data_IF_013486142853
#
_entry.id   IF_013486142853
#
_cell.length_a   1.000
_cell.length_b   1.000
_cell.length_c   1.000
_cell.angle_alpha   90.00
_cell.angle_beta   90.00
_cell.angle_gamma   90.00
#
_symmetry.space_group_name_H-M   'P 1'
#
loop_
_entity.id
_entity.type
_entity.pdbx_description
1 polymer ?
#
# COMPACT_ATOMS: atom_id res chain seq x y z
N UNK A 1 -10.10 -24.37 26.22
CA UNK A 1 -9.32 -23.39 27.20
C UNK A 1 -8.48 -22.70 25.77
N UNK A 2 -8.62 -21.43 25.67
CA UNK A 2 -8.26 -20.40 24.55
C UNK A 2 -6.78 -19.78 25.12
N UNK A 3 -5.69 -20.32 24.62
CA UNK A 3 -4.09 -19.79 24.88
C UNK A 3 -4.45 -18.47 25.17
N UNK A 4 -3.36 -18.22 26.34
CA UNK A 4 -2.83 -17.26 26.25
C UNK A 4 -2.05 -16.15 25.35
N UNK A 5 -2.14 -15.13 24.70
CA UNK A 5 -1.47 -14.38 23.33
C UNK A 5 0.28 -15.02 23.47
N UNK A 6 0.86 -15.13 25.05
CA UNK A 6 2.33 -15.85 24.43
C UNK A 6 2.57 -16.81 24.19
N UNK A 7 1.38 -18.20 24.32
CA UNK A 7 1.69 -19.35 23.97
C UNK A 7 1.15 -19.10 22.76
N UNK A 8 0.58 -18.42 21.90
CA UNK A 8 0.09 -18.08 20.89
C UNK A 8 0.83 -17.68 19.58
N UNK A 9 2.18 -16.69 19.85
CA UNK A 9 3.46 -16.21 19.27
C UNK A 9 3.99 -17.29 19.04
N UNK A 10 4.15 -17.88 19.92
CA UNK A 10 5.25 -19.38 20.27
C UNK A 10 4.80 -20.67 18.87
N UNK A 11 3.81 -20.73 18.96
CA UNK A 11 3.07 -22.31 17.88
C UNK A 11 3.24 -21.27 17.01
N UNK A 12 3.02 -20.40 16.38
CA UNK A 12 2.81 -19.62 15.18
C UNK A 12 4.08 -19.62 14.63
N UNK A 13 5.34 -19.00 15.47
CA UNK A 13 6.41 -19.19 15.39
C UNK A 13 7.14 -20.49 14.53
N UNK A 14 6.62 -21.69 15.56
CA UNK A 14 7.17 -22.97 15.46
C UNK A 14 6.42 -23.59 13.95
N UNK A 15 5.37 -23.19 13.43
CA UNK A 15 4.55 -23.11 12.29
C UNK A 15 5.60 -22.66 11.38
N UNK A 16 6.25 -21.37 11.33
CA UNK A 16 6.79 -20.35 10.31
C UNK A 16 8.16 -21.31 9.86
N UNK A 17 9.29 -21.85 11.37
CA UNK A 17 10.05 -22.37 11.20
C UNK A 17 10.53 -23.57 10.52
N UNK A 18 8.94 -24.49 10.87
CA UNK A 18 8.71 -25.53 9.95
C UNK A 18 8.52 -25.54 8.48
N UNK A 19 7.83 -24.35 7.86
CA UNK A 19 7.40 -24.08 6.56
C UNK A 19 8.88 -23.42 6.14
N UNK A 20 9.58 -23.13 6.92
CA UNK A 20 10.75 -23.02 5.55
C UNK A 20 11.70 -23.61 5.62
N UNK A 21 11.95 -24.66 6.49
CA UNK A 21 13.05 -25.69 6.90
C UNK A 21 12.57 -26.53 5.42
N UNK A 22 10.99 -26.82 5.56
CA UNK A 22 11.40 -28.01 3.89
C UNK A 22 11.38 -29.57 4.04
N UNK A 23 12.07 -29.31 5.93
CA UNK A 23 12.83 -30.96 6.11
C UNK A 23 11.98 -31.38 7.41
N UNK A 24 12.15 -32.36 8.10
CA UNK A 24 11.30 -32.75 9.06
C UNK A 24 12.42 -32.22 10.22
N UNK A 25 11.77 -31.25 11.46
CA UNK A 25 12.28 -30.79 12.14
C UNK A 25 12.25 -31.49 13.88
N UNK A 26 12.59 -32.04 14.48
CA UNK A 26 13.49 -31.80 15.80
C UNK A 26 13.11 -31.17 16.65
N UNK A 27 12.47 -31.35 17.99
CA UNK A 27 12.23 -30.43 18.93
C UNK A 27 13.49 -29.08 19.66
N UNK A 28 14.49 -30.29 19.53
CA UNK A 28 16.12 -29.95 19.63
C UNK A 28 16.41 -28.86 18.62
N UNK A 29 16.47 -28.74 17.24
CA UNK A 29 16.71 -28.11 15.97
C UNK A 29 15.52 -26.84 16.27
N UNK A 30 14.14 -27.40 16.82
CA UNK A 30 13.54 -25.96 16.76
C UNK A 30 13.78 -25.33 17.87
N UNK A 31 14.61 -25.39 18.76
CA UNK A 31 14.28 -24.81 19.83
C UNK A 31 15.62 -24.10 19.60
N UNK A 32 16.91 -24.52 18.81
CA UNK A 32 17.83 -23.65 18.47
C UNK A 32 17.37 -22.53 17.36
N UNK A 33 16.49 -23.05 16.43
CA UNK A 33 15.96 -21.83 15.51
C UNK A 33 14.95 -20.86 16.34
N UNK A 34 14.35 -21.60 17.80
CA UNK A 34 13.62 -20.43 17.66
C UNK A 34 14.48 -19.57 18.65
N UNK A 35 15.17 -19.72 19.28
CA UNK A 35 15.89 -19.16 20.38
C UNK A 35 16.95 -17.82 19.44
N UNK A 36 16.93 -18.27 17.72
CA UNK A 36 17.60 -17.41 16.98
C UNK A 36 16.53 -16.30 17.01
N UNK A 37 15.28 -16.54 16.78
CA UNK A 37 14.49 -15.74 16.43
C UNK A 37 14.11 -15.03 17.82
N UNK A 38 15.09 -14.90 19.00
CA UNK A 38 14.52 -14.39 20.25
C UNK A 38 13.38 -15.16 21.27
N UNK A 39 13.16 -16.36 20.81
CA UNK A 39 11.83 -16.99 21.71
C UNK A 39 12.83 -18.17 22.17
N UNK A 40 13.46 -18.01 23.91
CA UNK A 40 14.10 -19.13 24.48
C UNK A 40 13.17 -20.00 24.56
N UNK A 41 13.25 -21.23 23.89
CA UNK A 41 12.11 -22.35 24.89
C UNK A 41 13.46 -23.75 25.16
N UNK A 42 12.96 -24.51 25.68
CA UNK A 42 13.72 -26.18 26.37
C UNK A 42 12.89 -26.68 25.55
N UNK A 43 13.52 -27.75 25.20
CA UNK A 43 13.27 -28.85 23.79
C UNK A 43 12.33 -29.40 24.60
N UNK A 44 11.98 -29.75 25.83
CA UNK A 44 10.63 -29.94 26.66
C UNK A 44 9.15 -29.56 26.27
N UNK A 45 9.34 -27.57 26.09
CA UNK A 45 8.55 -26.96 25.57
C UNK A 45 8.28 -27.13 24.59
N UNK A 46 9.32 -26.93 23.81
CA UNK A 46 8.86 -27.17 22.36
C UNK A 46 8.39 -28.59 21.59
N UNK A 47 8.66 -29.81 22.81
CA UNK A 47 7.91 -31.27 22.61
C UNK A 47 6.64 -30.80 22.72
N UNK A 48 6.10 -29.94 23.95
CA UNK A 48 4.72 -29.56 24.37
C UNK A 48 3.47 -28.95 23.17
N UNK A 49 4.27 -27.84 22.58
CA UNK A 49 3.82 -27.14 21.67
C UNK A 49 3.98 -28.15 20.40
N UNK A 50 4.91 -29.29 20.15
CA UNK A 50 4.53 -29.88 18.59
C UNK A 50 3.68 -30.92 19.12
N UNK A 51 2.80 -31.19 19.91
CA UNK A 51 2.01 -32.51 19.98
C UNK A 51 0.98 -31.48 20.06
N UNK A 52 0.77 -29.87 20.88
CA UNK A 52 -0.26 -29.72 20.34
C UNK A 52 -0.75 -29.01 19.09
N UNK A 53 0.33 -28.90 18.13
CA UNK A 53 0.47 -28.56 16.98
C UNK A 53 -0.20 -29.72 16.23
N UNK A 54 0.07 -31.25 16.33
CA UNK A 54 -0.17 -32.76 16.15
C UNK A 54 -1.91 -32.32 16.44
N UNK A 55 -1.79 -32.34 17.78
CA UNK A 55 -3.46 -32.49 17.84
C UNK A 55 -4.25 -31.45 17.32
N UNK A 56 -4.57 -30.92 17.04
CA UNK A 56 -4.40 -29.16 16.02
C UNK A 56 -4.80 -29.97 14.38
N UNK A 57 -4.36 -30.98 14.34
CA UNK A 57 -3.76 -30.99 12.36
C UNK A 57 -2.95 -30.24 11.94
N UNK A 58 -1.93 -29.76 12.65
CA UNK A 58 -0.92 -28.57 11.93
C UNK A 58 0.06 -28.88 11.53
N UNK A 59 0.77 -30.36 12.13
CA UNK A 59 1.70 -30.70 11.89
C UNK A 59 1.51 -32.68 11.80
N UNK A 60 2.45 -33.34 11.29
CA UNK A 60 2.70 -35.13 11.26
C UNK A 60 4.00 -34.94 11.71
N UNK A 61 4.19 -36.14 11.96
CA UNK A 61 5.33 -36.67 12.69
C UNK A 61 6.08 -37.68 11.45
N UNK A 62 7.33 -37.43 11.38
CA UNK A 62 7.66 -37.94 10.29
C UNK A 62 8.90 -39.03 11.17
N UNK A 63 8.30 -40.03 11.27
CA UNK A 63 9.14 -41.06 12.75
C UNK A 63 10.31 -40.32 13.47
N UNK A 64 11.50 -40.80 13.41
CA UNK A 64 12.09 -40.20 14.53
C UNK A 64 13.75 -38.59 13.85
N UNK A 65 12.60 -38.55 12.61
CA UNK A 65 13.20 -36.92 12.04
C UNK A 65 13.29 -35.88 12.23
N UNK A 66 11.46 -35.80 13.14
CA UNK A 66 10.90 -34.72 13.66
C UNK A 66 9.57 -34.53 12.98
N UNK A 67 9.24 -33.21 12.76
CA UNK A 67 7.39 -33.07 12.43
C UNK A 67 7.81 -31.92 10.87
N UNK A 68 6.63 -32.37 10.31
CA UNK A 68 6.22 -31.21 8.92
C UNK A 68 5.23 -30.83 9.36
N UNK A 69 4.35 -29.85 8.22
CA UNK A 69 3.49 -29.47 7.85
C UNK A 69 2.91 -29.83 7.45
N UNK A 70 1.45 -30.06 7.66
CA UNK A 70 0.22 -30.43 6.91
C UNK A 70 -0.35 -29.33 5.91
N UNK A 71 -1.08 -29.65 4.98
CA UNK A 71 -1.75 -28.23 4.48
C UNK A 71 -2.63 -27.12 5.04
N UNK A 72 -3.16 -27.76 6.38
CA UNK A 72 -4.03 -27.16 7.43
C UNK A 72 -2.53 -26.32 8.11
N UNK A 73 -1.25 -26.98 8.44
CA UNK A 73 -0.47 -26.30 9.09
C UNK A 73 0.09 -24.80 8.07
N UNK A 74 0.30 -25.19 6.86
CA UNK A 74 0.97 -24.60 6.00
C UNK A 74 -0.12 -23.37 5.67
N UNK A 75 -1.65 -23.15 5.57
CA UNK A 75 -2.33 -22.64 5.66
C UNK A 75 -2.69 -21.62 6.69
N UNK A 76 -2.15 -22.34 8.31
CA UNK A 76 -2.08 -21.55 9.54
C UNK A 76 -1.30 -20.31 9.70
N UNK A 77 0.18 -21.18 9.00
CA UNK A 77 1.30 -20.56 9.15
C UNK A 77 1.20 -19.55 8.14
N UNK A 78 0.73 -19.35 7.14
CA UNK A 78 0.33 -18.48 5.97
C UNK A 78 -0.38 -17.34 6.75
N UNK A 79 -1.67 -18.15 7.58
CA UNK A 79 -2.42 -17.16 7.75
C UNK A 79 -2.36 -16.11 8.99
N UNK A 80 -1.18 -17.20 9.72
CA UNK A 80 -0.72 -16.19 11.05
C UNK A 80 0.90 -15.13 10.69
N UNK A 81 1.02 -14.88 9.34
CA UNK A 81 2.03 -14.17 8.85
C UNK A 81 0.90 -12.83 8.28
N UNK A 82 -0.46 -13.12 8.03
CA UNK A 82 -1.65 -11.85 7.95
C UNK A 82 -1.35 -10.95 9.29
N UNK A 83 -1.93 -11.67 10.31
CA UNK A 83 -1.36 -10.98 11.62
C UNK A 83 -0.51 -10.43 11.75
N UNK A 84 0.57 -10.70 11.39
CA UNK A 84 1.85 -10.13 11.64
C UNK A 84 1.82 -8.58 10.53
N UNK A 85 1.57 -8.97 9.54
CA UNK A 85 1.44 -8.06 8.70
C UNK A 85 -0.08 -7.12 8.91
N UNK A 86 -0.30 -7.37 9.76
CA UNK A 86 -1.25 -5.77 9.52
C UNK A 86 -1.03 -4.45 10.14
N UNK A 87 -0.84 -3.80 9.75
CA UNK A 87 -0.21 -2.09 10.12
C UNK A 87 1.53 -2.37 9.26
N UNK A 88 1.43 -3.37 8.50
CA UNK A 88 3.10 -3.21 7.70
C UNK A 88 3.10 -2.23 6.53
N UNK A 89 1.48 -2.17 5.87
CA UNK A 89 2.14 -1.29 5.02
C UNK A 89 1.61 0.20 5.22
N UNK A 90 1.01 0.42 6.21
CA UNK A 90 0.99 2.09 7.10
C UNK A 90 2.08 2.21 7.22
N UNK A 91 2.79 1.44 8.38
CA UNK A 91 4.40 1.97 9.05
C UNK A 91 5.27 1.89 7.71
N UNK A 92 5.35 1.27 6.52
CA UNK A 92 6.48 1.13 5.63
C UNK A 92 5.66 2.96 5.03
N UNK A 93 4.46 2.82 4.70
CA UNK A 93 4.01 4.59 3.97
C UNK A 93 4.13 5.82 4.91
N UNK A 94 4.38 5.20 6.25
CA UNK A 94 4.99 6.60 7.17
C UNK A 94 6.62 6.62 6.99
N UNK A 95 7.61 5.92 7.10
CA UNK A 95 8.69 5.38 6.67
C UNK A 95 9.11 6.17 5.64
N UNK A 96 8.27 6.15 4.76
CA UNK A 96 8.14 6.68 3.20
C UNK A 96 7.75 8.14 3.51
N UNK A 97 7.10 8.43 4.07
CA UNK A 97 6.55 10.30 4.59
C UNK A 97 7.71 10.81 5.26
N UNK A 98 7.92 10.06 6.20
CA UNK A 98 9.24 10.73 7.15
C UNK A 98 10.63 10.86 5.80
N UNK A 99 10.86 10.01 5.21
CA UNK A 99 11.85 10.27 4.27
C UNK A 99 11.67 11.45 2.94
N UNK A 100 10.45 11.43 2.64
CA UNK A 100 9.65 12.41 1.74
C UNK A 100 10.56 13.86 2.36
N UNK A 101 11.26 14.46 0.80
CA UNK A 101 12.01 15.82 1.11
C UNK A 101 10.95 16.95 0.50
N UNK A 102 10.43 16.62 -0.04
CA UNK A 102 9.71 17.69 -1.47
C UNK A 102 9.06 19.12 -1.15
N UNK A 103 9.75 19.90 -1.73
CA UNK A 103 9.14 21.01 -0.67
C UNK A 103 8.45 21.92 -2.46
N UNK A 104 7.20 22.49 -1.83
CA UNK A 104 6.51 22.57 -2.98
C UNK A 104 7.06 24.29 -3.54
N UNK A 105 7.40 24.94 -2.49
CA UNK A 105 7.96 26.25 -2.40
C UNK A 105 9.05 26.68 -3.77
N UNK A 106 10.09 25.31 -3.85
CA UNK A 106 10.64 25.56 -4.91
C UNK A 106 11.03 24.58 -5.64
N UNK A 107 9.75 23.94 -5.82
CA UNK A 107 9.49 22.49 -7.15
C UNK A 107 11.24 21.39 -6.56
N UNK A 108 11.82 21.35 -5.44
CA UNK A 108 12.90 20.52 -5.28
C UNK A 108 12.75 19.13 -3.86
N UNK A 109 13.66 18.28 -4.13
CA UNK A 109 13.43 17.38 -3.44
C UNK A 109 12.97 16.47 -3.74
N UNK A 110 12.95 15.19 -2.55
CA UNK A 110 12.21 13.77 -2.90
C UNK A 110 10.74 13.45 -2.62
N UNK A 111 10.25 13.04 -3.73
CA UNK A 111 8.82 12.48 -3.53
C UNK A 111 8.76 10.78 -3.65
N UNK A 112 7.79 10.26 -2.44
CA UNK A 112 7.66 8.87 -2.42
C UNK A 112 6.76 8.68 -3.94
N UNK A 113 7.00 7.22 -4.51
CA UNK A 113 7.01 6.40 -5.64
C UNK A 113 5.87 5.51 -5.46
N UNK A 114 5.64 4.91 -6.50
CA UNK A 114 4.77 3.02 -6.92
C UNK A 114 5.74 3.06 -8.04
N UNK A 115 6.12 1.66 -7.92
CA UNK A 115 6.51 1.40 -9.27
C UNK A 115 5.57 0.18 -9.28
N UNK A 116 5.12 0.50 -10.54
CA UNK A 116 4.27 -0.61 -11.64
C UNK A 116 4.96 -1.09 -12.95
N UNK A 117 4.94 -2.40 -12.71
CA UNK A 117 5.89 -3.27 -13.85
C UNK A 117 4.78 -4.02 -14.18
N UNK A 118 4.86 -3.71 -15.82
CA UNK A 118 4.35 -4.60 -17.24
C UNK A 118 5.11 -5.15 -18.54
N UNK A 119 4.98 -5.90 -19.22
CA UNK A 119 5.43 -6.34 -20.26
C UNK A 119 5.80 -5.34 -21.07
N UNK A 120 7.23 -5.51 -21.98
CA UNK A 120 7.32 -3.98 -22.77
C UNK A 120 6.38 -4.05 -24.08
N UNK A 121 5.73 -5.37 -24.39
CA UNK A 121 4.56 -5.16 -25.61
C UNK A 121 3.44 -4.48 -25.29
N UNK A 122 3.29 -4.50 -23.80
CA UNK A 122 1.69 -4.08 -23.15
C UNK A 122 2.05 -2.39 -23.15
N UNK A 123 3.56 -1.68 -22.96
CA UNK A 123 3.87 -0.37 -22.46
C UNK A 123 3.32 0.53 -23.06
N UNK A 124 2.87 0.65 -24.80
CA UNK A 124 1.98 1.81 -25.58
C UNK A 124 0.65 1.26 -24.79
N UNK A 125 0.11 0.97 -24.52
CA UNK A 125 -0.81 0.66 -24.07
C UNK A 125 -1.56 1.06 -23.24
N UNK A 126 -0.31 0.49 -21.61
CA UNK A 126 -0.44 0.96 -20.72
C UNK A 126 -0.08 2.52 -20.00
N UNK A 127 0.97 3.47 -21.40
CA UNK A 127 1.42 4.22 -21.23
C UNK A 127 0.26 5.58 -21.53
N UNK A 128 -0.81 4.87 -22.47
CA UNK A 128 -1.85 5.51 -23.37
C UNK A 128 -3.03 5.72 -22.03
N UNK A 129 -3.55 4.24 -21.20
CA UNK A 129 -4.57 4.78 -20.23
C UNK A 129 -3.56 5.91 -18.83
N UNK A 130 -2.19 5.56 -19.03
CA UNK A 130 -1.88 6.47 -17.51
C UNK A 130 -2.17 7.94 -17.68
N UNK A 131 -1.65 8.33 -19.56
CA UNK A 131 -1.81 9.45 -19.78
C UNK A 131 -3.52 10.01 -19.75
N UNK A 132 -4.17 9.43 -20.10
CA UNK A 132 -5.60 9.54 -20.52
C UNK A 132 -6.16 10.21 -18.51
N UNK A 133 -5.49 9.63 -17.85
CA UNK A 133 -5.58 9.64 -16.46
C UNK A 133 -5.22 11.10 -16.23
N UNK A 134 -3.88 11.29 -16.27
CA UNK A 134 -2.96 12.29 -16.45
C UNK A 134 -3.99 13.67 -16.74
N UNK A 135 -3.86 13.31 -18.17
CA UNK A 135 -4.58 14.69 -18.51
C UNK A 135 -6.31 15.08 -18.59
N UNK A 136 -6.81 14.30 -17.57
CA UNK A 136 -8.17 13.98 -17.10
C UNK A 136 -8.20 14.72 -15.53
N UNK A 137 -6.79 14.83 -15.09
CA UNK A 137 -6.92 15.70 -13.85
C UNK A 137 -7.30 13.93 -12.85
N UNK A 138 -7.16 13.06 -12.87
CA UNK A 138 -7.25 12.13 -11.95
C UNK A 138 -6.24 11.68 -10.94
N UNK A 139 -5.23 11.99 -11.66
CA UNK A 139 -3.29 11.24 -11.00
C UNK A 139 -3.44 12.16 -9.74
N UNK A 140 -2.66 11.94 -9.62
CA UNK A 140 -2.47 12.66 -7.79
C UNK A 140 -1.33 13.77 -8.51
N UNK A 141 -0.60 12.88 -9.36
CA UNK A 141 -0.06 14.33 -10.01
C UNK A 141 -0.04 13.98 -11.44
N UNK A 142 0.09 14.50 -12.63
CA UNK A 142 -0.42 14.84 -13.28
C UNK A 142 0.46 14.13 -14.51
N UNK A 143 1.37 13.12 -13.89
CA UNK A 143 2.62 12.58 -14.95
C UNK A 143 3.25 11.48 -14.36
N UNK A 144 4.14 10.42 -14.54
CA UNK A 144 4.90 9.55 -14.45
C UNK A 144 5.97 9.18 -15.30
N UNK A 145 6.88 8.40 -14.59
CA UNK A 145 8.08 7.88 -15.15
C UNK A 145 7.80 6.67 -15.64
N UNK A 146 8.60 6.74 -17.00
CA UNK A 146 8.90 5.06 -17.30
C UNK A 146 10.67 4.57 -17.09
N UNK A 147 10.85 3.73 -16.42
CA UNK A 147 11.70 3.56 -15.81
C UNK A 147 12.01 1.68 -16.79
N UNK A 148 13.39 1.73 -17.11
CA UNK A 148 14.21 0.68 -17.43
C UNK A 148 15.56 0.07 -16.60
N UNK A 149 15.72 1.02 -16.18
CA UNK A 149 17.09 0.78 -15.10
C UNK A 149 16.66 0.83 -13.93
N UNK A 150 15.81 -0.33 -13.19
CA UNK A 150 15.95 -0.99 -11.92
C UNK A 150 16.03 -2.10 -11.55
N UNK A 151 16.59 -2.77 -10.51
CA UNK A 151 17.25 -3.87 -10.39
C UNK A 151 15.58 -4.70 -9.97
N UNK A 152 14.78 -3.63 -9.77
CA UNK A 152 13.40 -5.02 -9.64
C UNK A 152 12.81 -5.28 -10.85
N UNK A 153 13.01 -4.74 -12.22
CA UNK A 153 12.06 -4.79 -13.30
C UNK A 153 13.23 -5.81 -14.03
N UNK A 154 12.21 -7.27 -13.33
CA UNK A 154 12.73 -8.63 -14.57
C UNK A 154 12.96 -8.24 -15.94
N UNK A 155 13.55 -8.73 -16.50
CA UNK A 155 13.62 -9.37 -18.26
C UNK A 155 12.43 -9.19 -18.86
N UNK A 156 12.07 -8.21 -20.09
CA UNK A 156 10.81 -8.60 -20.78
C UNK A 156 10.23 -7.36 -19.87
N UNK A 157 10.05 -7.00 -18.98
CA UNK A 157 9.02 -5.93 -18.58
C UNK A 157 9.98 -4.59 -18.89
N UNK A 158 8.99 -3.44 -18.25
CA UNK A 158 8.99 -2.04 -18.08
C UNK A 158 9.10 -1.61 -16.91
N UNK A 159 9.43 -0.67 -15.87
CA UNK A 159 8.67 -0.35 -15.53
C UNK A 159 7.99 1.29 -15.31
N UNK A 160 6.78 1.40 -14.87
CA UNK A 160 6.18 2.80 -14.30
C UNK A 160 6.01 3.04 -12.95
N UNK A 161 6.30 4.60 -12.96
CA UNK A 161 6.70 5.14 -11.61
C UNK A 161 6.00 6.21 -11.25
N UNK A 162 4.92 6.18 -10.59
CA UNK A 162 3.97 7.18 -9.99
C UNK A 162 4.19 7.92 -8.46
N UNK A 163 3.57 9.01 -8.24
CA UNK A 163 3.95 9.29 -7.31
C UNK A 163 2.81 8.72 -6.15
N UNK A 164 3.62 8.81 -5.10
CA UNK A 164 2.57 8.32 -4.00
C UNK A 164 2.02 9.26 -3.21
N UNK A 165 0.57 9.13 -2.77
CA UNK A 165 -0.03 10.47 -1.94
C UNK A 165 0.86 11.06 -0.81
N UNK A 166 1.85 9.65 0.03
CA UNK A 166 2.50 10.05 1.23
C UNK A 166 3.06 11.09 0.93
N UNK A 167 3.67 11.42 -0.21
CA UNK A 167 4.35 13.04 -0.57
C UNK A 167 3.60 14.01 0.05
N UNK A 168 2.42 13.73 -0.08
CA UNK A 168 1.77 14.99 0.70
C UNK A 168 2.02 14.70 2.42
N UNK A 169 1.97 13.73 2.86
CA UNK A 169 2.32 13.54 3.97
C UNK A 169 3.11 13.54 4.70
N UNK A 170 4.39 13.73 3.96
CA UNK A 170 5.94 13.84 4.47
C UNK A 170 6.12 15.61 4.41
N UNK A 171 5.31 16.46 3.16
CA UNK A 171 4.76 17.80 3.31
C UNK A 171 4.29 18.51 4.27
N UNK A 172 3.45 18.12 4.95
CA UNK A 172 2.33 18.52 5.94
C UNK A 172 3.03 17.53 7.30
N UNK A 173 3.72 16.65 7.60
CA UNK A 173 4.91 16.65 8.65
C UNK A 173 6.06 17.77 8.71
N UNK A 174 6.69 18.20 7.66
CA UNK A 174 7.61 18.84 8.28
C UNK A 174 7.13 20.66 7.83
N UNK A 175 5.75 20.81 7.57
CA UNK A 175 5.18 21.96 8.46
C UNK A 175 4.67 21.88 9.45
N UNK A 176 4.79 20.57 10.66
CA UNK A 176 4.52 20.14 12.09
C UNK A 176 3.14 20.12 11.87
N UNK A 177 2.46 19.94 10.69
CA UNK A 177 1.30 19.32 10.98
C UNK A 177 0.79 17.90 10.99
N UNK A 178 0.52 17.29 11.99
CA UNK A 178 0.40 15.90 12.74
C UNK A 178 -1.14 14.94 11.15
N UNK A 179 -0.34 14.67 10.44
CA UNK A 179 -1.20 14.10 9.17
C UNK A 179 -1.53 12.55 9.54
N UNK A 180 -3.00 12.26 9.45
CA UNK A 180 -2.91 10.48 9.84
C UNK A 180 -4.31 10.39 8.75
N UNK A 181 -3.31 8.88 7.77
CA UNK A 181 -3.32 8.34 6.93
C UNK A 181 -4.92 7.36 7.28
N UNK A 182 -5.99 8.00 7.01
CA UNK A 182 -6.70 6.80 7.56
C UNK A 182 -7.61 5.93 6.73
N UNK A 183 -7.78 6.34 5.83
CA UNK A 183 -8.72 5.63 4.97
C UNK A 183 -8.16 5.31 3.49
N UNK A 184 -8.45 4.59 2.50
CA UNK A 184 -8.38 4.66 1.16
C UNK A 184 -9.96 4.51 0.65
N UNK A 185 -9.81 4.90 0.12
CA UNK A 185 -11.45 5.41 -0.65
C UNK A 185 -12.06 5.04 -1.99
N UNK A 186 -13.30 4.60 -2.37
CA UNK A 186 -13.75 4.76 -3.63
C UNK A 186 -14.84 5.98 -3.68
N UNK A 187 -14.55 6.85 -4.23
CA UNK A 187 -14.92 8.25 -4.67
C UNK A 187 -16.01 7.94 -5.69
N UNK A 188 -17.23 8.14 -5.95
CA UNK A 188 -17.87 8.28 -7.22
C UNK A 188 -18.00 9.77 -7.69
N UNK A 189 -18.04 10.26 -8.90
CA UNK A 189 -18.15 11.20 -10.04
C UNK A 189 -19.20 11.96 -10.54
N UNK A 190 -20.37 12.49 -10.01
CA UNK A 190 -21.31 12.19 -10.54
C UNK A 190 -21.49 13.29 -12.10
N UNK A 191 -22.21 13.25 -12.96
CA UNK A 191 -22.57 14.19 -14.09
C UNK A 191 -22.81 15.52 -13.39
N UNK A 192 -23.07 15.65 -12.63
CA UNK A 192 -23.58 17.27 -11.92
C UNK A 192 -22.68 17.88 -11.10
N UNK A 193 -21.33 17.12 -11.02
CA UNK A 193 -19.68 17.69 -10.32
C UNK A 193 -19.97 17.05 -8.89
N UNK A 194 -21.26 16.26 -8.37
CA UNK A 194 -21.43 15.75 -7.23
C UNK A 194 -20.33 14.81 -6.74
N UNK A 195 -19.57 14.90 -5.76
CA UNK A 195 -18.42 13.78 -5.30
C UNK A 195 -18.89 13.29 -4.14
N UNK A 196 -18.50 11.87 -3.62
CA UNK A 196 -18.80 11.30 -2.26
C UNK A 196 -18.47 10.24 -2.69
N UNK A 197 -17.81 9.23 -1.22
CA UNK A 197 -17.10 7.85 -1.22
C UNK A 197 -18.44 6.74 -0.97
N UNK A 198 -18.29 5.83 -1.97
CA UNK A 198 -18.88 4.56 -1.60
C UNK A 198 -18.38 3.82 -0.31
N UNK A 199 -17.27 3.53 -0.58
CA UNK A 199 -16.62 2.23 0.62
C UNK A 199 -15.34 3.04 0.98
N UNK A 200 -15.18 2.82 2.30
CA UNK A 200 -13.91 2.91 2.94
C UNK A 200 -13.25 1.84 3.43
N UNK A 201 -12.22 1.65 3.67
CA UNK A 201 -11.01 0.60 4.16
C UNK A 201 -9.94 1.63 4.80
N UNK A 202 -10.00 1.19 6.42
CA UNK A 202 -8.71 1.84 7.19
C UNK A 202 -7.43 1.33 6.74
N UNK A 203 -6.66 2.43 6.91
CA UNK A 203 -5.34 1.85 7.05
C UNK A 203 -4.77 0.98 7.84
N UNK A 204 -5.18 1.35 9.21
CA UNK A 204 -4.54 1.03 10.37
C UNK A 204 -4.97 -0.99 10.72
N UNK A 205 -5.93 -1.22 10.06
CA UNK A 205 -6.66 -2.89 10.12
C UNK A 205 -5.89 -3.76 9.02
N UNK A 206 -5.85 -2.89 8.01
CA UNK A 206 -4.97 -4.12 6.98
C UNK A 206 -3.71 -4.30 6.67
N UNK A 207 -3.33 -5.61 6.03
CA UNK A 207 -1.86 -6.44 5.98
C UNK A 207 -1.60 -5.43 4.58
N UNK A 208 -2.20 -5.43 3.51
CA UNK A 208 -2.01 -5.29 2.21
C UNK A 208 -2.75 -3.78 1.63
N UNK A 209 -2.22 -3.27 0.92
CA UNK A 209 -2.66 -1.47 0.57
C UNK A 209 -4.01 -1.68 0.15
N UNK A 210 -5.31 -0.72 0.47
CA UNK A 210 -6.81 -0.90 0.09
C UNK A 210 -7.04 -0.61 -0.83
N UNK A 211 -6.07 0.71 -1.71
CA UNK A 211 -6.49 0.76 -3.02
C UNK A 211 -6.23 0.17 -4.47
N UNK A 212 -5.25 -1.24 -3.67
CA UNK A 212 -4.95 -2.10 -4.42
C UNK A 212 -5.99 -3.07 -4.27
N UNK A 213 -7.01 -3.53 -3.35
CA UNK A 213 -8.07 -4.49 -2.86
C UNK A 213 -9.11 -4.00 -3.87
N UNK A 214 -9.23 -2.61 -4.10
CA UNK A 214 -10.40 -1.94 -5.05
C UNK A 214 -10.03 -2.37 -6.32
N UNK A 215 -8.74 -2.29 -6.90
CA UNK A 215 -8.30 -2.37 -8.29
C UNK A 215 -8.36 -4.23 -9.01
N UNK A 216 -7.93 -4.95 -7.53
CA UNK A 216 -7.59 -6.48 -8.08
C UNK A 216 -9.18 -6.78 -8.10
N UNK A 217 -10.17 -6.65 -7.00
CA UNK A 217 -11.97 -6.47 -6.89
C UNK A 217 -12.89 -6.12 -7.99
N UNK A 218 -12.16 -5.44 -9.10
CA UNK A 218 -12.78 -4.72 -10.31
C UNK A 218 -13.78 -3.76 -9.60
N UNK A 219 -13.42 -3.01 -8.71
CA UNK A 219 -14.49 -2.08 -8.22
C UNK A 219 -13.91 -1.10 -8.48
N UNK A 220 -12.93 -0.53 -9.72
CA UNK A 220 -13.16 1.26 -9.97
C UNK A 220 -13.91 1.29 -10.77
N UNK A 221 -14.22 2.57 -11.44
CA UNK A 221 -14.57 2.80 -13.23
C UNK A 221 -13.71 4.07 -13.52
N UNK A 222 -12.04 4.04 -13.64
CA UNK A 222 -11.67 4.95 -13.75
C UNK A 222 -11.71 5.06 -15.72
N UNK A 223 -12.03 3.92 -16.53
CA UNK A 223 -11.81 4.42 -18.15
C UNK A 223 -13.34 5.41 -18.23
N UNK A 224 -14.15 5.09 -17.78
CA UNK A 224 -15.87 5.34 -17.34
C UNK A 224 -15.57 7.29 -17.28
N UNK A 225 -14.89 7.34 -15.93
CA UNK A 225 -14.18 8.39 -15.51
C UNK A 225 -13.52 9.19 -16.83
N UNK A 226 -12.76 8.87 -17.53
CA UNK A 226 -11.61 9.51 -18.01
C UNK A 226 -12.33 10.81 -19.01
N UNK A 227 -13.27 9.11 -19.74
CA UNK A 227 -14.04 9.87 -21.01
C UNK A 227 -15.17 10.33 -21.13
N UNK A 228 -16.26 9.68 -20.10
CA UNK A 228 -17.21 10.72 -19.79
C UNK A 228 -17.52 11.31 -18.39
N UNK A 229 -16.73 12.15 -17.91
CA UNK A 229 -16.66 12.71 -16.50
C UNK A 229 -17.38 12.21 -15.30
N UNK A 230 -17.49 10.80 -15.50
CA UNK A 230 -18.09 9.84 -14.64
C UNK A 230 -18.01 8.96 -14.10
N UNK A 231 -17.35 8.13 -12.82
CA UNK A 231 -16.89 6.19 -12.84
C UNK A 231 -16.47 6.58 -11.41
N UNK A 232 -15.79 5.86 -11.08
CA UNK A 232 -15.54 5.53 -9.79
C UNK A 232 -13.85 5.71 -9.63
N UNK A 233 -13.56 7.09 -9.01
CA UNK A 233 -12.14 7.08 -8.54
C UNK A 233 -11.70 6.37 -7.43
N UNK A 234 -10.30 6.19 -7.17
CA UNK A 234 -9.74 6.40 -5.94
C UNK A 234 -9.29 7.08 -5.53
N UNK A 235 -9.25 7.38 -4.00
CA UNK A 235 -9.06 8.73 -2.95
C UNK A 235 -8.13 8.11 -1.84
N UNK A 236 -7.41 8.66 -1.48
CA UNK A 236 -6.47 8.57 -0.03
C UNK A 236 -7.33 9.88 1.09
N UNK A 237 -7.89 9.13 2.07
CA UNK A 237 -8.28 10.72 3.01
C UNK A 237 -7.30 10.43 4.16
N UNK A 238 -6.78 11.79 4.75
CA UNK A 238 -6.47 11.69 5.70
C UNK A 238 -6.99 12.48 6.66
N UNK A 239 -6.64 12.56 8.31
CA UNK A 239 -7.56 13.57 9.43
C UNK A 239 -6.30 14.28 10.00
N UNK A 240 -6.49 15.53 9.77
CA UNK A 240 -5.81 16.75 10.25
C UNK A 240 -6.33 17.13 11.17
N UNK A 241 -5.44 18.42 12.44
CA UNK A 241 -6.06 19.04 13.44
C UNK A 241 -6.81 19.81 12.39
N UNK A 242 -8.34 20.48 12.80
CA UNK A 242 -8.94 21.48 12.17
C UNK A 242 -8.19 22.74 12.47
N UNK A 243 -7.50 23.21 13.07
CA UNK A 243 -6.12 24.52 13.66
C UNK A 243 -5.75 24.58 12.72
N UNK A 244 -5.11 23.52 11.61
CA UNK A 244 -4.28 23.55 10.63
C UNK A 244 -5.03 23.91 8.98
N UNK A 245 -5.70 24.05 9.05
CA UNK A 245 -7.16 24.17 8.12
C UNK A 245 -6.16 25.06 6.64
N UNK A 246 -5.58 26.48 7.27
CA UNK A 246 -5.06 27.47 6.29
C UNK A 246 -3.69 27.22 5.71
N UNK A 247 -2.74 26.16 6.74
CA UNK A 247 -1.77 25.72 6.72
C UNK A 247 -1.66 24.86 5.81
N UNK A 248 -2.88 23.47 5.61
CA UNK A 248 -3.12 22.52 4.33
C UNK A 248 -3.31 23.22 3.31
N UNK A 249 -4.06 24.01 3.53
CA UNK A 249 -4.56 24.92 2.11
C UNK A 249 -3.62 25.76 1.54
N UNK A 250 -2.94 26.13 2.01
CA UNK A 250 -1.58 26.76 1.15
C UNK A 250 -0.75 25.79 0.95
N UNK A 251 -0.46 24.57 1.69
CA UNK A 251 0.54 23.60 0.97
C UNK A 251 -0.19 22.89 0.02
N UNK A 252 -1.73 22.55 -0.01
CA UNK A 252 -2.27 22.00 -1.35
C UNK A 252 -2.24 23.05 -2.29
N UNK A 253 -2.51 24.26 -2.11
CA UNK A 253 -2.52 25.06 -3.35
C UNK A 253 -0.89 25.53 -4.15
N UNK A 254 0.14 25.47 -3.16
CA UNK A 254 1.70 25.08 -3.84
C UNK A 254 2.03 24.17 -4.25
N UNK A 255 1.19 22.70 -3.98
CA UNK A 255 1.47 21.72 -4.72
C UNK A 255 0.66 21.42 -5.97
N UNK A 256 -0.67 22.06 -6.00
CA UNK A 256 -1.57 22.45 -7.09
C UNK A 256 -0.68 23.22 -8.36
N UNK A 257 0.17 24.13 -7.60
CA UNK A 257 1.02 25.18 -8.64
C UNK A 257 2.42 24.03 -9.27
N UNK A 258 2.80 22.47 -8.60
CA UNK A 258 3.73 22.25 -9.51
C UNK A 258 2.72 20.75 -9.66
N UNK A 259 1.86 20.88 -9.93
CA UNK A 259 0.68 20.08 -11.18
C UNK A 259 0.45 18.23 -10.25
N UNK A 260 0.44 18.66 -9.12
CA UNK A 260 -0.70 17.84 -8.34
C UNK A 260 -2.06 18.30 -8.45
N UNK A 261 -2.86 17.29 -8.04
CA UNK A 261 -4.25 17.75 -8.24
C UNK A 261 -5.10 16.49 -7.19
N UNK A 262 -6.08 17.47 -6.71
CA UNK A 262 -6.88 17.17 -5.13
C UNK A 262 -8.67 17.47 -6.10
N UNK A 263 -9.23 16.48 -5.19
CA UNK A 263 -10.51 16.11 -5.64
C UNK A 263 -11.37 17.45 -5.03
N UNK A 264 -11.05 18.19 -4.11
CA UNK A 264 -11.90 19.89 -2.89
C UNK A 264 -11.31 21.01 -4.08
N UNK A 265 -10.06 21.14 -4.88
CA UNK A 265 -9.09 21.95 -4.99
C UNK A 265 -7.88 22.01 -3.86
N UNK A 266 -8.58 22.97 -2.74
CA UNK A 266 -7.90 23.03 -1.49
C UNK A 266 -7.31 21.90 -1.25
N UNK A 267 -7.59 20.42 -1.03
CA UNK A 267 -7.06 19.44 -0.81
C UNK A 267 -7.97 18.92 -0.03
N UNK A 268 -8.96 20.03 0.58
CA UNK A 268 -9.74 19.75 1.61
C UNK A 268 -11.22 19.53 1.96
N UNK A 269 -11.72 18.52 2.01
CA UNK A 269 -13.40 17.95 1.20
C UNK A 269 -13.65 17.06 2.28
N UNK A 270 -15.10 16.99 2.47
CA UNK A 270 -16.08 15.61 3.42
C UNK A 270 -16.53 14.70 2.50
N UNK A 271 -17.14 15.59 1.18
CA UNK A 271 -17.61 14.45 0.30
C UNK A 271 -18.30 13.33 0.84
N UNK A 272 -19.55 13.63 1.61
CA UNK A 272 -20.15 12.69 2.49
C UNK A 272 -19.83 11.74 3.89
N UNK A 273 -18.29 12.25 4.17
CA UNK A 273 -17.76 12.02 5.34
C UNK A 273 -18.29 12.33 6.69
N UNK A 274 -18.70 11.61 7.45
CA UNK A 274 -19.34 12.16 8.76
C UNK A 274 -18.08 13.39 9.78
N UNK A 275 -18.54 14.58 9.67
CA UNK A 275 -17.79 16.16 10.05
C UNK A 275 -17.30 15.46 11.58
N UNK A 276 -15.78 15.94 12.04
CA UNK A 276 -15.31 15.77 13.19
C UNK A 276 -15.33 17.09 13.52
N UNK A 277 -15.30 17.23 15.09
CA UNK A 277 -15.16 18.82 15.54
C UNK A 277 -13.82 19.37 15.73
N UNK A 278 -13.07 18.45 16.02
CA UNK A 278 -11.22 18.91 15.62
C UNK A 278 -10.52 18.25 14.91
N UNK A 279 -11.28 17.86 14.02
CA UNK A 279 -10.45 17.50 13.06
C UNK A 279 -11.15 17.51 11.72
N UNK A 280 -10.35 17.57 10.70
CA UNK A 280 -10.74 17.60 9.23
C UNK A 280 -10.04 17.07 8.15
N UNK A 281 -10.86 16.05 7.06
CA UNK A 281 -10.27 15.78 5.77
C UNK A 281 -9.74 15.95 5.12
N UNK A 282 -8.70 15.84 4.71
CA UNK A 282 -7.78 15.97 3.50
C UNK A 282 -8.02 14.74 2.06
N UNK A 283 -8.54 15.45 1.28
CA UNK A 283 -8.49 14.14 0.49
C UNK A 283 -7.48 14.44 -0.67
N UNK A 284 -6.86 13.49 -1.33
CA UNK A 284 -6.00 13.63 -2.41
C UNK A 284 -6.05 12.05 -3.34
N UNK A 285 -6.38 12.46 -4.64
CA UNK A 285 -6.52 11.50 -5.62
C UNK A 285 -5.11 10.17 -5.44
N UNK A 286 -4.66 9.39 -6.37
CA UNK A 286 -3.77 8.62 -5.87
C UNK A 286 -2.99 7.94 -7.60
N UNK A 287 -1.87 8.11 -7.86
CA UNK A 287 -1.17 7.27 -8.54
C UNK A 287 -1.74 6.29 -8.96
N UNK A 288 -2.23 5.60 -7.99
CA UNK A 288 -3.07 3.84 -8.54
C UNK A 288 -4.41 4.08 -9.24
N UNK A 289 -4.97 5.21 -10.05
CA UNK A 289 -6.32 5.66 -10.38
C UNK A 289 -5.06 5.16 -12.33
N UNK A 290 -4.13 5.44 -12.13
CA UNK A 290 -3.62 5.42 -13.56
C UNK A 290 -3.41 3.46 -13.72
N UNK A 291 -2.88 2.84 -12.89
CA UNK A 291 -2.60 1.59 -12.69
C UNK A 291 -4.16 0.89 -12.91
N UNK A 292 -4.96 1.46 -11.75
CA UNK A 292 -6.57 1.22 -12.80
C UNK A 292 -6.91 1.12 -13.95
N UNK A 293 -7.01 2.12 -14.24
CA UNK A 293 -7.25 3.09 -15.83
C UNK A 293 -6.44 1.25 -17.11
N UNK A 294 -5.26 1.36 -16.77
CA UNK A 294 -4.39 0.34 -17.42
C UNK A 294 -5.39 -1.46 -17.37
N UNK A 295 -5.85 -1.68 -16.01
CA UNK A 295 -6.26 -2.64 -15.53
C UNK A 295 -8.20 -3.18 -16.16
N UNK A 296 -8.72 -2.00 -16.04
CA UNK A 296 -9.88 -1.80 -16.54
C UNK A 296 -9.62 -2.24 -18.12
N UNK A 297 -8.78 -1.90 -18.88
CA UNK A 297 -8.69 -2.06 -19.96
C UNK A 297 -8.00 -3.48 -20.49
N UNK A 298 -8.05 -4.14 -19.40
CA UNK A 298 -7.27 -5.85 -19.70
C UNK A 298 -5.59 -5.55 -19.79
N UNK A 299 -5.13 -4.48 -19.13
CA UNK A 299 -3.30 -4.74 -19.02
C UNK A 299 -3.13 -5.14 -17.64
N UNK A 300 -1.75 -6.79 -17.61
CA UNK A 300 -1.75 -6.98 -16.20
C UNK A 300 -0.53 -6.20 -15.60
N UNK A 301 -0.71 -5.48 -14.52
CA UNK A 301 0.22 -4.92 -13.94
C UNK A 301 0.26 -4.85 -12.44
N UNK A 302 1.99 -5.20 -12.21
CA UNK A 302 2.29 -5.55 -11.16
C UNK A 302 3.05 -4.28 -10.30
N UNK A 303 2.15 -3.91 -9.09
CA UNK A 303 2.81 -2.64 -8.35
C UNK A 303 3.62 -3.10 -7.23
N UNK A 304 4.37 -1.95 -7.20
CA UNK A 304 4.83 -2.34 -5.70
C UNK A 304 4.51 -0.89 -4.65
N UNK A 305 3.96 -0.84 -4.46
CA UNK A 305 2.99 0.04 -3.39
C UNK A 305 4.36 0.61 -2.12
N UNK A 306 5.03 2.11 -2.35
CA UNK A 306 5.69 2.39 -1.40
C UNK A 306 7.50 1.96 -2.15
N UNK A 307 7.40 1.97 -3.37
CA UNK A 307 8.46 1.28 -4.03
C UNK A 307 10.02 2.37 -3.54
N UNK A 308 9.83 3.66 -2.80
CA UNK A 308 11.09 4.23 -2.85
C UNK A 308 11.14 5.62 -2.77
N UNK A 309 11.71 6.65 -2.77
CA UNK A 309 11.59 8.28 -3.31
C UNK A 309 12.81 8.29 -4.25
N UNK A 310 12.12 9.28 -4.73
CA UNK A 310 12.91 9.99 -6.02
C UNK A 310 13.14 11.82 -6.30
N UNK A 311 13.98 12.39 -6.99
CA UNK A 311 13.92 14.03 -6.99
C UNK A 311 12.86 14.23 -7.73
N UNK A 312 11.87 15.14 -7.27
CA UNK A 312 10.73 15.64 -7.83
C UNK A 312 11.32 16.18 -9.12
N UNK A 313 12.21 16.65 -9.84
CA UNK A 313 12.81 16.55 -10.85
C UNK A 313 12.92 15.38 -11.85
N UNK A 314 13.03 14.48 -11.53
CA UNK A 314 12.94 13.45 -12.25
C UNK A 314 11.90 12.71 -12.45
N UNK A 315 10.50 13.32 -11.60
CA UNK A 315 9.21 13.02 -12.25
C UNK A 315 8.79 13.95 -13.17
N UNK A 316 9.08 14.95 -12.85
CA UNK A 316 8.37 16.20 -13.69
C UNK A 316 9.27 15.83 -15.57
N UNK A 317 10.35 15.30 -15.85
CA UNK A 317 10.95 15.37 -16.85
C UNK A 317 10.22 14.30 -18.32
N UNK A 318 9.18 14.36 -17.66
CA UNK A 318 8.56 13.17 -18.90
C UNK A 318 7.34 14.60 -19.92
N UNK A 319 7.57 16.11 -19.86
CA UNK A 319 7.43 16.50 -21.01
C UNK A 319 8.13 16.02 -22.00
N UNK A 320 8.55 14.85 -22.76
CA UNK A 320 8.67 14.84 -24.06
C UNK A 320 8.27 15.91 -24.79
N UNK A 321 9.23 16.94 -25.43
CA UNK A 321 9.57 17.27 -26.62
C UNK A 321 8.56 17.25 -28.06
N UNK A 322 7.22 17.62 -28.04
CA UNK A 322 5.92 17.73 -28.88
C UNK A 322 5.90 19.39 -29.23
#
# INVERSE_FOLDING_TARGET
MSPSIHSERRYLELLRILAESHEPLGAKRLSEKMAERGFVLSDRAVQYYLQYLDEMGFTEKVGNRGRILTEAGTAESESALVDERIGFIISRLEQLAFRSTFDPSTGTGSVAYNLSLVREEDLPGVAAAFDEVAEAGYGFLGTYRVVDADPRIPDGHVGLMTVCSVTLDGLLQKRGIPARLEYAGRMIVGENGTAGFLDLIGYRGTSVDPLHLFISAGLTAINRLVTTRTGIALANIRMVPAAARDRVKEAADLMMECGFTFPAGNGIGEFNLPGHPYRLSVVAFSGMNMVANAVEKGYVVRTEIGAGTIPFERMADTTGSR
#
